data_IF_818345742821
#
_entry.id   IF_818345742821
#
_cell.length_a   1.000
_cell.length_b   1.000
_cell.length_c   1.000
_cell.angle_alpha   90.00
_cell.angle_beta   90.00
_cell.angle_gamma   90.00
#
_symmetry.space_group_name_H-M   'P 1'
#
loop_
_entity.id
_entity.type
_entity.pdbx_description
1 polymer ?
#
# COMPACT_ATOMS: atom_id res chain seq x y z
N UNK A 1 -24.77 -7.46 66.80
CA UNK A 1 -24.72 -6.67 65.55
C UNK A 1 -23.27 -6.75 65.19
N UNK A 2 -23.31 -7.09 63.89
CA UNK A 2 -21.68 -7.37 62.81
C UNK A 2 -21.91 -6.96 62.27
N UNK A 3 -21.01 -4.92 61.97
CA UNK A 3 -20.85 -5.16 61.12
C UNK A 3 -19.72 -5.60 59.59
N UNK A 4 -20.36 -5.57 58.73
CA UNK A 4 -19.73 -5.98 57.12
C UNK A 4 -18.89 -4.44 56.96
N UNK A 5 -17.71 -4.97 56.63
CA UNK A 5 -17.31 -3.61 55.69
C UNK A 5 -17.03 -4.27 54.53
N UNK A 6 -18.13 -3.07 53.60
CA UNK A 6 -17.87 -3.42 52.15
C UNK A 6 -16.79 -2.74 51.77
N UNK A 7 -16.30 -3.28 51.17
CA UNK A 7 -14.72 -2.47 50.24
C UNK A 7 -14.82 -2.43 49.11
N UNK A 8 -15.68 -1.38 48.49
CA UNK A 8 -15.90 -1.07 47.18
C UNK A 8 -14.15 -0.75 46.17
N UNK A 9 -13.83 -1.82 45.44
CA UNK A 9 -12.64 -1.53 44.85
C UNK A 9 -13.27 -0.69 43.39
N UNK A 10 -13.40 0.50 43.12
CA UNK A 10 -13.52 1.41 42.15
C UNK A 10 -12.48 1.05 41.21
N UNK A 11 -13.33 -0.03 40.32
CA UNK A 11 -12.25 -0.06 38.90
C UNK A 11 -11.93 1.05 37.96
N UNK A 12 -11.09 1.69 38.20
CA UNK A 12 -10.73 2.86 37.16
C UNK A 12 -10.40 2.46 35.74
N UNK A 13 -11.41 1.86 35.13
CA UNK A 13 -11.98 2.44 33.47
C UNK A 13 -10.52 3.30 33.38
N UNK A 14 -9.75 3.05 32.72
CA UNK A 14 -8.52 3.64 32.01
C UNK A 14 -9.90 3.83 30.67
N UNK A 15 -9.66 4.75 29.83
CA UNK A 15 -9.96 5.74 28.74
C UNK A 15 -8.94 4.70 27.89
N UNK A 16 -9.40 3.69 27.20
CA UNK A 16 -8.50 3.29 26.37
C UNK A 16 -8.64 4.36 25.10
N UNK A 17 -7.64 4.67 25.26
CA UNK A 17 -7.60 5.64 24.16
C UNK A 17 -7.69 4.77 23.05
N UNK A 18 -8.51 5.06 22.11
CA UNK A 18 -8.75 4.52 20.72
C UNK A 18 -7.71 5.11 20.10
N UNK A 19 -7.09 4.18 19.13
CA UNK A 19 -6.29 3.82 18.53
C UNK A 19 -6.21 4.66 17.33
N UNK A 20 -6.69 5.86 17.40
CA UNK A 20 -7.40 7.31 16.32
C UNK A 20 -5.49 7.37 15.62
N UNK A 21 -5.34 6.86 14.50
CA UNK A 21 -4.18 7.25 13.79
C UNK A 21 -4.28 8.78 14.05
N UNK A 22 -2.87 9.03 14.58
CA UNK A 22 -2.48 10.97 14.53
C UNK A 22 -2.27 11.26 13.29
N UNK A 23 -2.24 10.30 12.14
CA UNK A 23 -2.34 10.98 10.36
C UNK A 23 -3.17 11.61 9.81
N UNK A 24 -4.37 10.95 11.18
CA UNK A 24 -5.68 11.28 10.08
C UNK A 24 -5.78 13.07 10.42
N UNK A 25 -5.60 13.61 11.03
CA UNK A 25 -5.53 14.68 11.25
C UNK A 25 -5.32 15.83 10.12
N UNK A 26 -4.11 15.21 9.35
CA UNK A 26 -3.70 15.77 8.39
C UNK A 26 -4.34 15.46 6.88
N UNK A 27 -5.71 14.70 6.78
CA UNK A 27 -6.16 14.35 5.98
C UNK A 27 -7.02 15.20 5.73
N UNK A 28 -7.04 15.38 4.38
CA UNK A 28 -8.34 16.18 3.78
C UNK A 28 -9.77 16.03 3.80
N UNK A 29 -10.67 16.67 3.67
CA UNK A 29 -12.41 16.50 3.73
C UNK A 29 -12.24 15.95 2.62
N UNK A 30 -11.48 16.31 1.44
CA UNK A 30 -12.33 15.23 -0.31
C UNK A 30 -11.66 14.10 -0.14
N UNK A 31 -10.85 13.52 0.69
CA UNK A 31 -10.22 12.36 0.48
C UNK A 31 -11.48 11.34 0.37
N UNK A 32 -11.31 10.19 -0.98
CA UNK A 32 -11.55 9.21 -0.80
C UNK A 32 -10.84 8.03 -1.09
N UNK A 33 -9.98 8.10 -0.53
CA UNK A 33 -8.52 6.88 -0.69
C UNK A 33 -7.55 7.13 0.20
N UNK A 34 -7.97 6.15 1.24
CA UNK A 34 -7.35 6.18 2.36
C UNK A 34 -6.37 4.62 2.68
N UNK A 35 -5.53 4.72 2.74
CA UNK A 35 -4.02 3.33 2.46
C UNK A 35 -3.66 3.37 3.91
N UNK A 36 -3.44 2.71 5.19
CA UNK A 36 -2.72 2.76 6.44
C UNK A 36 -2.14 1.49 6.38
N UNK A 37 -0.97 1.87 6.36
CA UNK A 37 0.25 0.35 6.76
C UNK A 37 0.63 0.96 8.43
N UNK A 38 0.51 -0.29 9.55
CA UNK A 38 1.37 -0.46 10.64
C UNK A 38 2.42 -0.70 10.84
N UNK A 39 3.44 -0.67 9.95
CA UNK A 39 4.99 -1.06 9.90
C UNK A 39 5.65 -1.11 11.09
N UNK A 40 5.07 -0.61 12.67
CA UNK A 40 5.66 -1.01 13.16
C UNK A 40 5.03 -2.79 14.19
N UNK A 41 3.94 -2.75 13.62
CA UNK A 41 3.15 -4.05 14.38
C UNK A 41 3.30 -5.28 13.40
N UNK A 42 3.70 -4.83 12.11
CA UNK A 42 3.89 -5.65 11.08
C UNK A 42 5.49 -6.50 11.48
N UNK A 43 6.44 -5.22 11.56
CA UNK A 43 8.06 -5.71 11.80
C UNK A 43 8.02 -6.51 13.50
N UNK A 44 7.32 -6.27 14.24
CA UNK A 44 7.10 -6.86 15.69
C UNK A 44 6.28 -8.43 15.27
N UNK A 45 5.65 -8.56 14.29
CA UNK A 45 4.81 -10.11 13.88
C UNK A 45 6.38 -11.17 14.01
N UNK A 46 5.55 -12.33 14.21
CA UNK A 46 6.81 -13.55 13.87
C UNK A 46 7.13 -13.69 12.43
N UNK A 47 6.65 -13.48 11.32
CA UNK A 47 6.62 -13.50 9.88
C UNK A 47 7.07 -11.91 9.57
N UNK A 48 7.11 -11.16 10.24
CA UNK A 48 8.12 -9.98 10.53
C UNK A 48 9.43 -10.18 10.73
N UNK A 49 9.97 -10.16 11.80
CA UNK A 49 11.18 -11.08 11.81
C UNK A 49 12.01 -11.65 11.27
N UNK A 50 11.77 -12.44 10.32
CA UNK A 50 11.93 -13.41 9.22
C UNK A 50 12.44 -12.34 7.98
N UNK A 51 11.60 -11.73 7.63
CA UNK A 51 11.52 -10.88 6.55
C UNK A 51 12.33 -9.39 6.65
N UNK A 52 11.97 -8.53 7.29
CA UNK A 52 12.71 -7.66 8.17
C UNK A 52 14.50 -7.38 7.93
N UNK A 53 15.13 -8.50 7.16
CA UNK A 53 16.24 -8.36 6.90
C UNK A 53 16.50 -8.06 5.57
N UNK A 54 15.57 -8.54 4.79
CA UNK A 54 15.21 -8.54 3.19
C UNK A 54 14.42 -7.21 2.86
N UNK A 55 13.70 -6.64 3.82
CA UNK A 55 13.24 -5.14 3.41
C UNK A 55 14.62 -3.95 3.13
N UNK A 56 15.33 -4.01 4.52
CA UNK A 56 16.74 -3.41 4.06
C UNK A 56 17.86 -3.56 2.59
N UNK A 57 17.41 -5.12 2.07
CA UNK A 57 17.73 -5.46 0.95
C UNK A 57 17.39 -4.05 -0.50
N UNK A 58 17.51 -3.12 -0.53
CA UNK A 58 16.77 -2.46 -1.20
C UNK A 58 17.54 -1.76 -2.02
N UNK A 59 17.30 -1.27 -3.17
CA UNK A 59 17.89 -0.49 -4.07
C UNK A 59 19.25 0.67 -3.85
N UNK A 60 20.89 0.08 -3.96
CA UNK A 60 21.74 0.86 -3.65
C UNK A 60 21.55 2.52 -3.22
N UNK A 61 20.99 2.74 -4.54
CA UNK A 61 20.75 4.14 -4.39
C UNK A 61 19.53 4.76 -3.13
N UNK A 62 18.78 4.05 -3.11
CA UNK A 62 18.14 4.41 -1.61
C UNK A 62 18.84 3.78 -1.00
N UNK A 63 19.45 3.32 -0.48
CA UNK A 63 20.24 2.63 0.68
C UNK A 63 21.30 3.75 1.13
N UNK A 64 21.76 4.35 -0.08
CA UNK A 64 22.99 5.50 0.47
C UNK A 64 22.20 6.65 0.89
N UNK A 65 20.70 7.00 0.34
CA UNK A 65 19.53 8.54 0.92
C UNK A 65 19.58 7.89 2.37
N UNK A 66 19.11 6.46 2.71
CA UNK A 66 18.79 6.69 4.06
C UNK A 66 19.69 6.24 4.81
N UNK A 67 20.97 5.89 5.07
CA UNK A 67 22.23 5.83 5.23
C UNK A 67 22.44 7.32 5.72
N UNK A 68 22.86 8.22 4.52
CA UNK A 68 22.87 9.37 4.72
C UNK A 68 21.56 10.54 5.59
N UNK A 69 20.55 10.00 5.47
CA UNK A 69 19.39 10.14 6.37
C UNK A 69 19.45 9.74 7.78
N UNK A 70 20.51 8.70 7.88
CA UNK A 70 20.62 8.31 9.19
C UNK A 70 19.58 7.47 9.69
N UNK A 71 18.37 7.07 8.92
CA UNK A 71 17.16 6.48 8.71
C UNK A 71 17.17 5.44 8.52
N UNK A 72 16.57 3.72 9.28
CA UNK A 72 16.17 2.71 8.96
C UNK A 72 14.45 2.83 9.19
N UNK A 73 14.05 2.05 7.74
CA UNK A 73 12.50 2.33 7.98
C UNK A 73 12.22 0.86 8.28
N UNK A 74 13.13 -0.40 8.98
CA UNK A 74 13.11 -1.13 9.92
C UNK A 74 12.84 -1.35 11.03
N UNK A 75 13.32 -0.17 11.42
CA UNK A 75 13.58 0.58 12.94
C UNK A 75 12.73 1.59 13.33
N UNK A 76 12.61 3.14 12.38
CA UNK A 76 12.55 4.19 12.75
C UNK A 76 10.89 4.44 11.98
N UNK A 77 10.15 3.74 11.49
CA UNK A 77 9.01 3.99 10.69
C UNK A 77 8.18 2.93 11.77
N UNK A 78 7.20 3.73 11.85
CA UNK A 78 6.00 2.74 12.48
C UNK A 78 4.42 2.44 11.91
N UNK A 79 4.66 3.84 11.32
CA UNK A 79 3.04 4.15 10.57
C UNK A 79 3.13 5.13 9.09
N UNK A 80 2.48 4.30 7.93
CA UNK A 80 2.57 5.18 7.19
C UNK A 80 0.94 5.23 6.21
N UNK A 81 0.44 6.24 6.19
CA UNK A 81 -0.98 6.90 5.52
C UNK A 81 -0.88 7.21 4.30
N UNK A 82 -1.44 6.82 3.27
CA UNK A 82 -1.29 7.49 1.83
C UNK A 82 -2.98 7.94 1.71
N UNK A 83 -2.70 9.09 1.47
CA UNK A 83 -4.19 9.86 0.74
C UNK A 83 -4.47 10.17 -0.21
N UNK A 84 -5.79 9.87 -0.83
CA UNK A 84 -5.86 10.74 -2.26
C UNK A 84 -7.66 11.11 -2.24
N UNK A 85 -8.12 11.75 -3.81
CA UNK A 85 -9.26 12.11 -4.11
C UNK A 85 -9.65 11.43 -5.18
N UNK A 86 -9.07 10.90 -5.81
CA UNK A 86 -8.90 10.16 -7.30
C UNK A 86 -8.29 8.71 -7.30
N UNK A 87 -8.69 7.80 -7.89
CA UNK A 87 -7.70 6.32 -8.19
C UNK A 87 -6.42 6.61 -8.96
N UNK A 88 -6.76 7.46 -9.82
CA UNK A 88 -5.75 7.47 -11.40
C UNK A 88 -5.47 9.44 -11.13
N UNK A 89 -4.29 9.44 -11.57
CA UNK A 89 -3.09 10.69 -11.68
C UNK A 89 -3.77 11.86 -10.45
N UNK A 90 -4.63 11.55 -9.45
CA UNK A 90 -5.42 12.13 -7.97
C UNK A 90 -4.12 12.88 -7.34
N UNK A 91 -3.69 14.12 -7.23
CA UNK A 91 -3.33 14.11 -5.93
C UNK A 91 -2.98 13.40 -4.64
N UNK A 92 -1.83 13.17 -4.22
CA UNK A 92 -1.84 12.20 -3.26
C UNK A 92 -0.52 12.83 -2.11
N UNK A 93 -1.30 12.43 -0.77
CA UNK A 93 -0.67 13.21 0.44
C UNK A 93 0.06 11.54 0.86
N UNK A 94 0.95 11.33 1.26
CA UNK A 94 1.88 10.47 1.86
C UNK A 94 2.29 11.25 3.52
N UNK A 95 1.75 10.52 4.20
CA UNK A 95 1.92 10.55 5.96
C UNK A 95 3.01 9.54 6.37
N UNK A 96 4.06 9.58 7.28
CA UNK A 96 4.62 8.72 7.63
C UNK A 96 4.60 9.37 9.35
N UNK A 97 4.59 8.57 10.22
CA UNK A 97 4.63 8.68 11.80
C UNK A 97 6.03 7.53 12.01
N UNK A 98 6.52 8.29 12.94
CA UNK A 98 8.14 7.69 13.08
C UNK A 98 9.41 8.58 14.09
N UNK A 99 10.61 7.87 13.79
CA UNK A 99 11.46 8.53 14.46
C UNK A 99 12.49 9.19 13.66
N UNK A 100 12.72 10.85 12.94
CA UNK A 100 13.23 11.53 11.99
C UNK A 100 14.39 12.45 12.48
N UNK A 101 15.75 11.97 12.12
CA UNK A 101 16.93 12.81 12.40
C UNK A 101 17.13 14.10 11.53
N UNK A 102 15.97 15.24 11.80
CA UNK A 102 15.83 16.54 11.11
C UNK A 102 17.26 17.11 10.65
N UNK A 103 18.02 16.80 11.59
CA UNK A 103 19.50 17.59 11.16
C UNK A 103 20.17 16.89 10.03
N UNK A 104 20.20 15.36 10.24
CA UNK A 104 20.83 14.49 8.79
C UNK A 104 20.28 14.58 7.96
N UNK A 105 19.30 14.67 7.80
CA UNK A 105 18.44 14.94 6.65
C UNK A 105 18.22 16.66 6.20
N UNK A 106 18.87 17.34 6.91
CA UNK A 106 18.75 18.70 6.39
C UNK A 106 19.98 19.33 5.92
N UNK A 107 21.06 18.31 6.55
CA UNK A 107 22.88 18.16 5.79
C UNK A 107 22.63 17.76 4.33
N UNK A 108 21.68 16.90 3.68
CA UNK A 108 21.62 16.52 2.51
C UNK A 108 21.26 17.44 1.25
N UNK A 109 20.89 18.83 2.07
CA UNK A 109 20.23 20.07 1.20
C UNK A 109 20.89 20.72 0.38
N UNK A 110 22.22 21.02 1.13
CA UNK A 110 23.21 22.14 0.51
C UNK A 110 23.80 20.86 -0.80
N UNK A 111 23.28 22.02 -2.01
CA UNK A 111 23.72 21.33 -3.74
C UNK A 111 22.97 20.42 -4.28
N UNK A 112 21.76 20.04 -3.47
CA UNK A 112 20.53 19.43 -4.32
C UNK A 112 19.58 20.24 -4.80
N UNK A 113 19.99 21.97 -5.02
CA UNK A 113 18.80 22.69 -5.51
C UNK A 113 17.59 22.83 -4.36
N UNK A 114 17.04 21.48 -3.60
CA UNK A 114 16.08 21.83 -2.71
C UNK A 114 16.31 22.93 -1.81
N UNK A 115 15.55 23.63 -0.91
CA UNK A 115 15.35 25.10 -0.18
C UNK A 115 14.19 24.22 1.10
N UNK A 116 15.17 24.57 2.46
CA UNK A 116 14.50 24.70 3.36
C UNK A 116 13.84 25.75 4.19
N UNK A 117 12.18 25.29 4.69
CA UNK A 117 11.75 26.85 4.79
C UNK A 117 11.09 26.04 6.24
N UNK A 118 10.74 27.05 7.20
CA UNK A 118 10.04 26.94 8.05
C UNK A 118 8.10 27.51 8.03
N UNK A 119 7.17 27.09 8.29
CA UNK A 119 5.64 27.39 8.20
C UNK A 119 5.09 26.61 9.08
N UNK A 120 4.43 27.04 9.72
CA UNK A 120 3.93 27.31 10.92
C UNK A 120 4.43 25.84 11.82
N UNK A 121 5.68 26.00 12.43
CA UNK A 121 6.57 25.16 13.28
C UNK A 121 6.87 23.91 12.47
N UNK A 122 6.43 23.87 11.21
CA UNK A 122 7.10 22.36 10.46
C UNK A 122 7.80 22.66 9.78
N UNK A 123 9.17 22.25 9.48
CA UNK A 123 10.74 22.16 8.59
C UNK A 123 9.85 21.40 7.25
N UNK A 124 9.93 22.50 6.11
CA UNK A 124 10.01 22.23 4.89
C UNK A 124 10.90 22.04 3.81
N UNK A 125 11.56 21.33 2.59
CA UNK A 125 12.18 20.71 2.29
C UNK A 125 11.50 20.71 1.01
N UNK A 126 11.77 21.65 -0.32
CA UNK A 126 10.76 22.44 -1.58
C UNK A 126 12.01 22.08 -2.21
N UNK A 127 11.50 21.98 -3.93
CA UNK A 127 12.32 22.50 -4.94
C UNK A 127 11.79 23.79 -5.57
N UNK A 128 12.26 25.41 -5.24
CA UNK A 128 12.56 26.64 -5.87
C UNK A 128 12.52 26.31 -7.52
N UNK A 129 11.58 26.02 -8.43
CA UNK A 129 12.15 26.26 -9.58
C UNK A 129 11.41 24.81 -10.57
N UNK A 130 10.82 23.83 -10.19
CA UNK A 130 9.93 22.99 -10.41
C UNK A 130 8.33 22.54 -9.81
N UNK A 131 7.23 22.72 -10.18
CA UNK A 131 6.25 22.62 -9.54
C UNK A 131 6.20 20.84 -8.86
N UNK A 132 7.28 20.56 -7.88
CA UNK A 132 7.84 19.06 -8.13
C UNK A 132 7.24 19.39 -6.46
N UNK A 133 7.46 17.69 -5.83
CA UNK A 133 6.85 17.59 -4.63
C UNK A 133 7.48 18.75 -3.21
N UNK A 134 6.55 18.51 -2.22
CA UNK A 134 7.04 19.25 -0.78
C UNK A 134 7.19 17.87 0.26
N UNK A 135 8.10 18.03 0.88
CA UNK A 135 8.00 17.35 2.30
C UNK A 135 8.45 17.97 3.27
N UNK A 136 7.38 17.99 4.50
CA UNK A 136 7.34 18.76 5.62
C UNK A 136 7.64 17.55 6.49
N UNK A 137 8.10 17.53 7.67
CA UNK A 137 8.93 17.61 9.41
C UNK A 137 7.82 18.53 10.45
N UNK A 138 7.15 17.60 11.25
CA UNK A 138 6.24 18.13 12.29
C UNK A 138 6.87 17.41 13.15
N UNK A 139 8.38 18.85 13.82
CA UNK A 139 9.21 17.65 14.97
C UNK A 139 9.92 17.06 13.98
N UNK A 140 10.12 15.56 14.71
CA UNK A 140 10.75 14.39 14.74
C UNK A 140 9.94 13.01 14.56
N UNK A 141 8.87 13.38 14.36
CA UNK A 141 7.92 12.23 14.57
C UNK A 141 6.98 11.99 13.23
N UNK A 142 6.61 13.37 12.47
CA UNK A 142 5.59 13.20 11.45
C UNK A 142 6.82 13.72 10.18
N UNK A 143 5.92 12.82 9.22
CA UNK A 143 6.51 13.60 7.88
C UNK A 143 4.81 13.84 6.77
N UNK A 144 5.59 14.46 6.29
CA UNK A 144 4.40 14.82 5.35
C UNK A 144 4.30 15.32 3.70
N UNK A 145 4.61 13.90 2.51
CA UNK A 145 5.07 14.57 1.60
C UNK A 145 3.73 14.63 0.57
N UNK A 146 4.40 15.38 -0.33
CA UNK A 146 3.06 15.57 -0.94
C UNK A 146 3.74 16.08 -2.65
N UNK A 147 2.67 16.32 -4.08
CA UNK A 147 2.99 16.54 -5.41
C UNK A 147 3.06 17.82 -5.09
N UNK A 148 2.75 18.67 -4.42
CA UNK A 148 2.98 19.97 -4.62
C UNK A 148 3.10 20.78 -3.14
N UNK A 149 4.14 22.18 -2.96
CA UNK A 149 4.11 22.75 -1.93
C UNK A 149 2.49 23.08 -0.42
N UNK A 150 1.44 23.31 -1.62
CA UNK A 150 0.42 24.03 -1.22
C UNK A 150 -0.17 23.13 -0.15
N UNK A 151 -0.29 21.71 -1.00
CA UNK A 151 -0.96 20.50 -0.51
C UNK A 151 -0.54 20.08 1.32
N UNK A 152 1.15 20.19 1.34
CA UNK A 152 1.43 19.98 1.99
C UNK A 152 1.33 20.71 3.23
N UNK A 153 1.06 22.38 3.20
CA UNK A 153 0.75 23.48 3.68
C UNK A 153 -0.49 23.62 4.37
N UNK A 154 -1.58 22.73 3.24
CA UNK A 154 -2.42 23.20 4.07
C UNK A 154 -2.89 21.80 5.17
N UNK A 155 -2.23 20.51 4.75
CA UNK A 155 -2.08 19.26 5.69
C UNK A 155 -2.03 20.06 6.82
N UNK A 156 -0.37 20.54 6.93
CA UNK A 156 0.18 21.08 8.60
C UNK A 156 -1.12 22.38 8.94
N UNK A 157 -1.67 22.82 8.48
CA UNK A 157 -2.97 23.88 8.84
C UNK A 157 -4.03 23.23 9.65
N UNK A 158 -4.02 21.74 9.18
CA UNK A 158 -5.27 20.89 9.70
C UNK A 158 -4.72 20.56 11.47
N UNK A 159 -3.52 20.26 11.56
CA UNK A 159 -2.86 20.19 12.70
C UNK A 159 -3.60 21.24 14.17
N UNK A 160 -3.90 19.74 15.01
CA UNK A 160 -4.99 20.86 15.92
C UNK A 160 -6.22 21.08 15.52
N UNK A 161 -7.13 20.62 14.32
CA UNK A 161 -8.05 21.03 14.05
C UNK A 161 -9.30 19.50 14.10
N UNK A 162 -10.15 19.66 14.26
CA UNK A 162 -11.58 18.47 14.44
C UNK A 162 -10.77 18.04 13.01
N UNK A 163 -11.07 16.62 12.66
CA UNK A 163 -10.90 15.83 11.73
C UNK A 163 -11.87 15.70 11.17
N UNK A 164 -11.56 16.42 9.74
CA UNK A 164 -12.51 16.74 8.92
C UNK A 164 -13.34 15.84 7.99
N UNK A 165 -12.83 14.01 8.12
CA UNK A 165 -13.27 13.22 7.11
C UNK A 165 -14.99 12.92 7.32
N UNK A 166 -15.63 12.79 5.79
CA UNK A 166 -16.68 12.49 5.81
C UNK A 166 -17.50 11.52 6.92
N UNK A 167 -18.50 10.98 7.17
CA UNK A 167 -19.10 10.46 8.44
C UNK A 167 -18.91 8.88 7.58
N UNK A 168 -18.71 8.48 6.59
CA UNK A 168 -19.16 7.35 5.73
C UNK A 168 -17.43 6.43 5.94
N UNK A 169 -16.54 8.00 5.37
CA UNK A 169 -15.07 7.14 5.73
C UNK A 169 -14.67 6.84 6.91
N UNK A 170 -14.82 7.91 8.29
CA UNK A 170 -14.99 7.50 9.53
C UNK A 170 -15.20 6.17 9.78
N UNK A 171 -16.26 5.83 9.52
CA UNK A 171 -17.14 4.52 9.69
C UNK A 171 -16.34 3.19 9.57
N UNK A 172 -15.70 3.39 8.34
CA UNK A 172 -15.26 2.18 7.59
C UNK A 172 -13.37 2.37 8.23
N UNK A 173 -12.68 3.70 8.49
CA UNK A 173 -11.60 3.64 9.66
C UNK A 173 -11.30 2.94 10.38
N UNK A 174 -12.56 3.70 11.32
CA UNK A 174 -13.05 3.25 13.15
C UNK A 174 -12.73 1.80 12.70
N UNK A 175 -13.52 1.03 12.06
CA UNK A 175 -13.79 -0.30 11.95
C UNK A 175 -12.69 -0.86 11.29
N UNK A 176 -11.84 -0.43 10.58
CA UNK A 176 -10.81 -1.49 9.54
C UNK A 176 -9.10 -1.05 10.74
N UNK A 177 -9.46 -0.04 11.50
CA UNK A 177 -7.63 0.56 12.07
C UNK A 177 -7.64 -0.45 13.10
N UNK A 178 -8.92 -0.94 13.98
CA UNK A 178 -8.32 -2.05 15.27
C UNK A 178 -8.66 -3.27 14.97
N UNK A 179 -8.76 -3.39 13.35
CA UNK A 179 -8.43 -5.04 13.29
C UNK A 179 -7.22 -5.26 12.85
N UNK A 180 -6.59 -4.61 11.62
CA UNK A 180 -5.96 -4.59 10.68
C UNK A 180 -4.60 -3.90 10.74
N UNK A 181 -3.35 -4.51 10.39
CA UNK A 181 -1.99 -3.84 10.30
C UNK A 181 -1.50 -3.29 8.91
N UNK A 182 -2.44 -3.73 8.24
CA UNK A 182 -2.64 -2.84 7.09
C UNK A 182 -4.44 -2.67 6.78
N UNK A 183 -4.38 -1.56 6.25
CA UNK A 183 -6.02 -1.66 5.54
C UNK A 183 -5.93 -0.54 4.77
N UNK A 184 -7.07 -0.64 4.01
CA UNK A 184 -7.12 0.19 2.74
C UNK A 184 -8.58 0.43 2.23
N UNK A 185 -9.01 1.70 1.90
CA UNK A 185 -10.51 2.36 1.56
C UNK A 185 -10.45 2.94 0.34
N UNK A 186 -11.38 2.93 -0.47
CA UNK A 186 -11.65 3.37 -1.71
C UNK A 186 -13.29 3.72 -1.94
N UNK A 187 -13.18 4.92 -1.75
CA UNK A 187 -14.55 5.57 -2.17
C UNK A 187 -14.64 6.08 -3.11
N UNK A 188 -14.04 6.09 -4.19
CA UNK A 188 -13.90 6.21 -5.79
C UNK A 188 -14.09 5.18 -6.65
N UNK A 189 -14.94 5.41 -7.69
CA UNK A 189 -15.27 4.41 -8.58
C UNK A 189 -13.93 4.02 -9.33
N UNK A 190 -13.77 2.49 -9.59
CA UNK A 190 -12.62 2.02 -10.23
C UNK A 190 -12.75 2.24 -11.80
N UNK A 191 -13.87 2.43 -12.11
CA UNK A 191 -13.92 2.88 -13.79
C UNK A 191 -12.92 3.90 -14.13
N UNK A 192 -12.36 4.25 -13.62
CA UNK A 192 -10.88 4.94 -14.55
C UNK A 192 -9.77 3.91 -14.48
N UNK A 193 -9.60 2.71 -13.76
CA UNK A 193 -8.92 1.92 -14.28
C UNK A 193 -8.96 0.78 -15.62
N UNK A 194 -10.15 0.41 -15.35
CA UNK A 194 -10.05 -0.38 -17.14
C UNK A 194 -10.16 0.46 -18.15
N UNK A 195 -9.88 2.08 -18.44
CA UNK A 195 -9.45 2.65 -19.27
C UNK A 195 -8.17 2.32 -20.61
N UNK A 196 -6.84 2.24 -19.43
CA UNK A 196 -5.77 1.50 -19.55
C UNK A 196 -5.97 -0.11 -20.29
N UNK A 197 -6.70 -0.59 -20.01
CA UNK A 197 -6.34 -2.05 -20.50
C UNK A 197 -6.17 -2.22 -21.70
N UNK A 198 -5.95 -3.38 -22.28
CA UNK A 198 -5.58 -3.71 -23.96
C UNK A 198 -7.09 -4.47 -24.14
N UNK A 199 -7.56 -3.61 -25.29
CA UNK A 199 -8.93 -4.52 -25.50
C UNK A 199 -8.72 -5.98 -26.29
N UNK A 200 -8.95 -6.90 -25.92
CA UNK A 200 -8.77 -8.27 -25.89
C UNK A 200 -10.32 -8.48 -25.16
N UNK A 201 -10.91 -9.80 -25.20
CA UNK A 201 -12.35 -10.51 -25.08
C UNK A 201 -12.21 -10.62 -23.28
N UNK A 202 -10.93 -10.94 -23.16
CA UNK A 202 -10.86 -11.71 -21.44
C UNK A 202 -10.65 -10.48 -21.03
N UNK A 203 -9.98 -9.62 -21.16
CA UNK A 203 -9.54 -8.40 -20.49
C UNK A 203 -10.89 -7.86 -20.43
N UNK A 204 -11.52 -7.59 -21.27
CA UNK A 204 -12.87 -6.72 -21.62
C UNK A 204 -13.84 -7.03 -20.23
N UNK A 205 -14.11 -8.20 -19.92
CA UNK A 205 -14.95 -8.96 -18.53
C UNK A 205 -13.96 -8.51 -17.61
N UNK A 206 -12.86 -8.60 -17.50
CA UNK A 206 -11.93 -8.14 -16.42
C UNK A 206 -12.49 -6.39 -15.88
N UNK A 207 -12.44 -5.89 -17.26
CA UNK A 207 -12.18 -3.98 -16.70
C UNK A 207 -13.82 -4.16 -16.55
N UNK A 208 -14.84 -4.77 -17.42
CA UNK A 208 -16.51 -4.59 -16.97
C UNK A 208 -16.84 -4.76 -15.00
N UNK A 209 -16.08 -5.95 -14.84
CA UNK A 209 -16.13 -6.29 -13.34
C UNK A 209 -15.22 -5.27 -12.78
N UNK A 210 -14.26 -4.50 -12.87
CA UNK A 210 -14.17 -3.40 -12.09
C UNK A 210 -14.09 -2.00 -12.31
N UNK A 211 -15.02 -2.11 -13.59
CA UNK A 211 -16.17 -0.55 -13.34
C UNK A 211 -17.96 -0.75 -12.67
N UNK A 212 -17.69 -1.93 -12.51
CA UNK A 212 -18.71 -2.47 -11.51
C UNK A 212 -18.78 -1.86 -10.00
N UNK A 213 -17.37 -2.11 -9.67
CA UNK A 213 -17.25 -1.70 -8.04
C UNK A 213 -16.77 0.08 -7.89
N UNK A 214 -18.33 0.29 -6.90
CA UNK A 214 -18.16 1.35 -6.52
C UNK A 214 -17.19 2.29 -5.70
N UNK A 215 -16.93 1.33 -4.38
CA UNK A 215 -16.09 1.55 -3.21
C UNK A 215 -15.64 -0.08 -2.85
N UNK A 216 -14.16 0.54 -2.40
CA UNK A 216 -13.40 -1.04 -1.99
C UNK A 216 -12.84 -0.62 -0.63
N UNK A 217 -12.90 -1.71 0.11
CA UNK A 217 -12.44 -1.86 1.63
C UNK A 217 -11.93 -2.71 2.31
N UNK A 218 -11.11 -2.94 2.64
CA UNK A 218 -10.28 -4.51 3.19
C UNK A 218 -9.00 -3.83 4.49
N UNK A 219 -8.55 -5.45 4.47
CA UNK A 219 -7.03 -5.09 5.53
C UNK A 219 -7.02 -6.35 5.53
N UNK A 220 -5.34 -6.50 5.69
CA UNK A 220 -4.70 -7.33 6.30
C UNK A 220 -4.21 -7.36 7.69
N UNK A 221 -4.91 -8.95 8.13
CA UNK A 221 -3.87 -8.85 9.48
C UNK A 221 -2.73 -10.06 9.71
N UNK A 222 -1.52 -9.32 10.14
CA UNK A 222 -0.77 -10.45 10.20
C UNK A 222 -0.45 -11.22 11.32
N UNK A 223 -0.88 -11.21 12.59
CA UNK A 223 -0.77 -12.04 13.67
C UNK A 223 -2.32 -11.90 14.49
N UNK A 224 -2.80 -13.17 15.66
CA UNK A 224 -1.64 -14.59 15.07
C UNK A 224 -1.51 -14.91 14.37
N UNK A 225 -2.56 -14.86 13.59
CA UNK A 225 -3.02 -15.96 11.90
C UNK A 225 -2.70 -14.80 11.39
N UNK A 226 -3.00 -14.56 9.70
CA UNK A 226 -2.78 -13.94 8.28
C UNK A 226 -4.14 -14.05 7.57
N UNK A 227 -4.64 -13.23 8.46
CA UNK A 227 -6.13 -12.49 7.73
C UNK A 227 -6.31 -11.94 6.73
N UNK A 228 -6.96 -11.70 5.94
CA UNK A 228 -7.25 -10.96 4.83
C UNK A 228 -8.87 -10.67 4.57
N UNK A 229 -9.02 -9.81 4.43
CA UNK A 229 -10.89 -9.19 4.14
C UNK A 229 -10.41 -8.35 3.06
N UNK A 230 -11.73 -9.03 2.65
CA UNK A 230 -12.24 -7.53 1.35
C UNK A 230 -13.90 -7.13 0.99
N UNK A 231 -13.75 -5.68 1.29
CA UNK A 231 -15.25 -5.88 0.68
C UNK A 231 -15.74 -4.47 -0.34
N UNK A 232 -16.38 -5.40 -1.22
CA UNK A 232 -16.31 -4.40 -2.50
C UNK A 232 -18.24 -4.58 -2.96
N UNK A 233 -18.10 -3.13 -2.87
CA UNK A 233 -19.38 -2.76 -3.21
C UNK A 233 -19.71 -2.31 -4.63
N UNK A 234 -20.90 -2.77 -5.12
CA UNK A 234 -20.77 -2.97 -6.78
C UNK A 234 -22.08 -2.02 -6.90
N UNK A 235 -22.81 -1.46 -8.31
CA UNK A 235 -23.39 -0.62 -9.04
C UNK A 235 -25.32 -1.46 -8.62
N UNK A 236 -25.01 -2.66 -8.42
CA UNK A 236 -26.01 -3.44 -8.54
C UNK A 236 -26.00 -4.88 -7.66
N UNK A 237 -26.73 -5.53 -7.55
CA UNK A 237 -26.95 -6.89 -7.46
C UNK A 237 -26.84 -7.82 -8.00
N UNK A 238 -26.95 -7.36 -8.71
CA UNK A 238 -26.97 -8.32 -10.47
C UNK A 238 -24.97 -8.56 -10.49
N UNK A 239 -24.48 -7.17 -10.75
CA UNK A 239 -23.25 -7.12 -10.58
C UNK A 239 -22.29 -7.45 -9.63
N UNK A 240 -22.56 -7.77 -8.22
CA UNK A 240 -22.16 -8.41 -6.89
C UNK A 240 -22.42 -9.64 -7.00
N UNK A 241 -23.28 -10.76 -7.81
CA UNK A 241 -23.37 -12.15 -7.73
C UNK A 241 -22.55 -12.57 -9.36
N UNK A 242 -22.31 -11.46 -10.38
CA UNK A 242 -21.53 -11.64 -11.52
C UNK A 242 -19.87 -12.03 -11.06
N UNK A 243 -19.31 -10.59 -10.14
CA UNK A 243 -18.44 -10.46 -9.49
C UNK A 243 -17.54 -11.70 -8.78
N UNK A 244 -18.65 -11.99 -7.86
CA UNK A 244 -18.58 -13.11 -7.12
C UNK A 244 -18.03 -14.49 -7.60
N UNK A 245 -19.36 -14.66 -8.87
CA UNK A 245 -18.97 -15.81 -10.02
C UNK A 245 -17.57 -15.65 -10.35
N UNK A 246 -17.65 -15.05 -11.01
CA UNK A 246 -15.89 -14.35 -11.35
C UNK A 246 -15.04 -14.76 -10.55
N UNK A 247 -15.04 -14.08 -8.93
CA UNK A 247 -13.83 -14.79 -8.02
C UNK A 247 -13.47 -16.37 -8.26
N UNK A 248 -15.05 -17.25 -7.75
CA UNK A 248 -15.21 -18.74 -7.55
C UNK A 248 -14.06 -19.12 -8.56
N UNK A 249 -14.13 -18.69 -10.15
CA UNK A 249 -13.67 -19.19 -11.26
C UNK A 249 -12.31 -18.90 -10.82
N UNK A 250 -11.69 -17.83 -10.52
CA UNK A 250 -10.56 -17.60 -10.33
C UNK A 250 -9.83 -18.67 -9.37
N UNK A 251 -10.38 -18.64 -8.24
CA UNK A 251 -9.89 -19.61 -6.84
C UNK A 251 -9.91 -20.85 -7.07
N UNK A 252 -10.81 -21.39 -7.96
CA UNK A 252 -11.64 -22.69 -8.73
C UNK A 252 -9.75 -23.33 -9.71
N UNK A 253 -9.51 -22.18 -10.56
CA UNK A 253 -8.25 -22.21 -11.43
C UNK A 253 -7.40 -22.43 -10.14
N UNK A 254 -6.92 -21.65 -9.35
CA UNK A 254 -5.90 -21.56 -8.84
C UNK A 254 -5.72 -23.05 -7.28
N UNK A 255 -6.70 -23.80 -7.40
CA UNK A 255 -7.14 -24.54 -6.87
C UNK A 255 -6.85 -26.05 -7.65
N UNK A 256 -7.78 -25.99 -9.01
CA UNK A 256 -7.24 -27.15 -9.96
C UNK A 256 -5.36 -27.35 -10.01
N UNK A 257 -4.95 -25.86 -9.83
CA UNK A 257 -3.55 -26.38 -10.34
C UNK A 257 -2.89 -26.72 -9.14
N UNK A 258 -3.66 -27.06 -7.65
CA UNK A 258 -3.14 -27.71 -6.99
C UNK A 258 -2.35 -28.90 -6.65
N UNK A 259 -2.03 -29.73 -7.71
CA UNK A 259 -1.46 -30.80 -7.91
C UNK A 259 -0.23 -30.50 -6.97
N UNK A 260 0.47 -29.85 -6.82
CA UNK A 260 1.58 -29.40 -5.65
C UNK A 260 1.99 -27.94 -4.89
N UNK A 261 1.12 -26.82 -5.12
CA UNK A 261 2.00 -26.01 -5.20
C UNK A 261 1.73 -24.58 -4.24
N UNK A 262 0.92 -24.42 -3.82
CA UNK A 262 -0.23 -22.86 -3.28
C UNK A 262 -0.26 -22.85 -1.68
N UNK A 263 -0.14 -24.22 -1.21
CA UNK A 263 -0.64 -23.90 0.49
C UNK A 263 -1.77 -23.69 1.03
N UNK A 264 -2.92 -22.76 0.28
CA UNK A 264 -4.15 -22.67 0.38
C UNK A 264 -4.85 -23.82 0.56
N UNK A 265 -5.44 -23.89 1.54
CA UNK A 265 -6.71 -24.74 1.55
C UNK A 265 -8.27 -24.46 1.42
N UNK A 266 -9.74 -25.28 0.90
CA UNK A 266 -10.60 -24.43 0.16
C UNK A 266 -10.95 -23.76 1.40
N UNK A 267 -10.88 -24.29 2.91
CA UNK A 267 -11.28 -23.95 3.89
C UNK A 267 -11.33 -22.55 4.43
N UNK A 268 -10.09 -22.32 3.73
CA UNK A 268 -9.15 -20.75 3.93
C UNK A 268 -10.18 -19.82 3.75
N UNK A 269 -10.98 -19.91 2.31
CA UNK A 269 -11.38 -18.87 1.20
C UNK A 269 -12.84 -18.59 2.13
N UNK A 270 -13.34 -17.83 2.61
CA UNK A 270 -14.95 -17.50 2.59
C UNK A 270 -15.45 -16.27 1.59
N UNK A 271 -16.31 -16.41 0.97
CA UNK A 271 -17.12 -15.84 -0.01
C UNK A 271 -18.58 -15.42 -0.21
N UNK A 272 -19.14 -14.47 0.19
CA UNK A 272 -20.27 -13.84 0.59
C UNK A 272 -20.76 -12.87 -0.58
N UNK A 273 -22.19 -12.71 -0.57
CA UNK A 273 -22.57 -12.03 -1.30
C UNK A 273 -23.96 -11.29 -0.76
N UNK A 274 -23.97 -10.06 -0.30
CA UNK A 274 -25.11 -9.35 0.30
C UNK A 274 -26.03 -8.38 -0.03
N UNK A 275 -27.19 -7.88 -0.61
CA UNK A 275 -27.16 -7.62 -1.71
C UNK A 275 -26.30 -7.19 -2.88
N UNK A 276 -25.64 -5.72 -2.56
CA UNK A 276 -24.91 -5.52 -3.67
C UNK A 276 -23.39 -5.21 -3.33
N UNK A 277 -23.05 -5.95 -2.24
CA UNK A 277 -21.70 -6.18 -1.52
C UNK A 277 -21.32 -7.53 -1.85
N UNK A 278 -20.41 -7.55 -2.02
CA UNK A 278 -19.03 -8.77 -2.08
C UNK A 278 -18.25 -8.93 -0.60
N UNK A 279 -18.83 -9.81 0.26
CA UNK A 279 -17.31 -9.65 1.22
C UNK A 279 -16.29 -11.20 0.71
N UNK A 280 -15.05 -10.73 0.57
CA UNK A 280 -14.06 -11.99 0.25
C UNK A 280 -13.31 -12.32 1.80
N UNK A 281 -13.40 -13.20 2.12
CA UNK A 281 -11.99 -13.39 3.33
C UNK A 281 -11.28 -14.67 2.91
N UNK A 282 -9.68 -14.15 3.63
CA UNK A 282 -8.80 -15.42 3.69
C UNK A 282 -7.88 -15.33 4.99
N UNK A 283 -8.13 -16.85 5.71
CA UNK A 283 -7.17 -17.25 6.81
C UNK A 283 -6.39 -18.37 6.68
N UNK A 284 -4.99 -17.78 6.94
CA UNK A 284 -4.36 -18.54 6.69
C UNK A 284 -3.28 -18.87 8.54
N UNK A 285 -3.29 -19.96 8.64
CA UNK A 285 -2.27 -19.94 10.03
C UNK A 285 -1.01 -19.59 9.46
N UNK A 286 -0.33 -18.97 10.92
CA UNK A 286 1.23 -18.43 10.59
C UNK A 286 1.96 -19.51 9.71
N UNK A 287 2.02 -20.40 10.44
CA UNK A 287 2.51 -21.55 10.30
C UNK A 287 2.74 -22.26 8.76
N UNK A 288 1.38 -22.13 8.39
CA UNK A 288 1.30 -22.83 6.85
C UNK A 288 1.77 -21.32 5.68
N UNK A 289 1.63 -20.45 6.65
CA UNK A 289 2.05 -18.70 5.44
C UNK A 289 3.77 -19.20 5.56
N UNK A 290 4.43 -18.83 6.78
CA UNK A 290 5.64 -19.34 6.88
C UNK A 290 6.44 -20.60 6.03
N UNK A 291 6.14 -21.44 6.11
CA UNK A 291 6.33 -22.51 4.88
C UNK A 291 5.99 -22.18 3.99
N UNK A 292 5.12 -21.73 3.19
CA UNK A 292 4.67 -21.32 1.89
C UNK A 292 6.37 -19.71 1.72
N UNK A 293 6.73 -19.32 2.76
CA UNK A 293 7.28 -18.65 2.58
C UNK A 293 8.86 -19.05 2.33
N UNK A 294 9.16 -19.77 3.04
CA UNK A 294 10.45 -21.16 3.03
C UNK A 294 10.94 -21.39 1.69
N UNK A 295 9.44 -22.06 1.11
CA UNK A 295 9.49 -22.74 -0.10
C UNK A 295 9.58 -22.16 -1.75
N UNK A 296 9.29 -20.49 -0.93
CA UNK A 296 9.30 -19.34 -2.52
C UNK A 296 10.65 -19.16 -2.34
N UNK A 297 11.79 -18.74 -0.93
CA UNK A 297 12.65 -18.54 -1.01
C UNK A 297 13.75 -19.56 -1.76
N UNK A 298 13.49 -20.82 -1.29
CA UNK A 298 14.24 -21.71 -1.85
C UNK A 298 13.90 -22.37 -3.86
N UNK A 299 12.84 -21.42 -3.94
CA UNK A 299 12.66 -21.84 -5.47
C UNK A 299 13.48 -20.49 -5.73
N UNK A 300 13.47 -19.50 -5.39
CA UNK A 300 13.97 -18.04 -5.80
C UNK A 300 15.29 -17.80 -6.38
N UNK A 301 16.16 -18.77 -4.85
CA UNK A 301 17.67 -19.33 -4.63
C UNK A 301 17.82 -20.23 -5.81
N UNK A 302 17.65 -21.09 -6.11
CA UNK A 302 17.71 -22.12 -7.07
C UNK A 302 17.32 -21.62 -8.46
N UNK A 303 16.49 -20.19 -8.60
CA UNK A 303 15.90 -20.20 -10.07
C UNK A 303 17.12 -19.31 -10.49
N UNK A 304 17.88 -18.21 -9.19
CA UNK A 304 18.84 -17.40 -9.16
C UNK A 304 20.19 -17.93 -9.91
N UNK A 305 20.60 -19.01 -8.71
CA UNK A 305 21.50 -20.08 -9.31
C UNK A 305 21.52 -20.61 -10.90
N UNK A 306 20.32 -20.84 -11.57
CA UNK A 306 20.15 -21.51 -12.66
C UNK A 306 20.08 -20.27 -14.46
N UNK A 307 20.00 -19.64 -13.23
CA UNK A 307 20.10 -17.90 -14.26
C UNK A 307 21.61 -17.73 -14.33
N UNK A 308 22.22 -17.60 -13.01
CA UNK A 308 23.78 -17.31 -13.13
C UNK A 308 24.58 -18.66 -14.08
N UNK A 309 24.28 -19.63 -14.48
CA UNK A 309 24.87 -21.26 -14.86
C UNK A 309 24.94 -20.64 -16.55
N UNK A 310 23.66 -19.74 -16.85
CA UNK A 310 23.14 -19.58 -18.38
C UNK A 310 24.19 -18.17 -18.98
N UNK A 311 24.97 -18.74 -20.01
CA UNK A 311 25.82 -17.96 -20.80
C UNK A 311 25.44 -16.74 -21.07
N UNK A 312 24.80 -15.49 -20.84
CA UNK A 312 24.80 -14.13 -21.65
C UNK A 312 24.09 -14.29 -22.86
N UNK A 313 23.01 -13.69 -23.09
CA UNK A 313 22.70 -14.20 -24.61
C UNK A 313 23.71 -12.62 -25.25
N UNK A 314 24.81 -13.16 -26.18
CA UNK A 314 25.22 -12.21 -27.50
C UNK A 314 24.30 -11.15 -27.36
N UNK A 315 24.78 -9.39 -27.33
CA UNK A 315 24.48 -8.15 -27.13
C UNK A 315 23.76 -8.25 -28.71
N UNK A 316 22.29 -8.24 -28.72
CA UNK A 316 21.73 -8.06 -29.99
C UNK A 316 22.07 -6.73 -30.58
N UNK A 317 22.55 -6.66 -31.81
CA UNK A 317 22.94 -5.40 -32.71
C UNK A 317 21.45 -4.54 -32.93
N UNK A 318 21.48 -3.49 -31.74
CA UNK A 318 20.45 -2.07 -32.28
C UNK A 318 20.62 -1.49 -33.70
N UNK A 319 20.00 -2.13 -34.59
CA UNK A 319 20.10 -1.22 -36.26
C UNK A 319 18.39 -1.36 -36.32
N UNK A 320 18.43 -0.17 -36.60
CA UNK A 320 16.60 0.03 -36.60
C UNK A 320 16.55 -0.65 -38.04
N UNK A 321 14.57 -1.61 -38.06
CA UNK A 321 14.44 -2.14 -39.42
C UNK A 321 13.86 -1.17 -39.51
N UNK A 322 14.09 -0.79 -40.92
CA UNK A 322 12.52 -0.12 -41.46
C UNK A 322 11.82 -1.27 -42.33
N UNK A 323 11.16 -1.49 -42.08
CA UNK A 323 10.28 -2.19 -43.25
C UNK A 323 9.06 -1.10 -43.75
N UNK A 324 9.46 -1.52 -45.51
CA UNK A 324 8.55 -0.46 -46.52
C UNK A 324 7.91 -2.13 -47.17
N UNK A 325 6.42 -2.01 -47.19
CA UNK A 325 5.36 -2.84 -47.67
C UNK A 325 6.00 -2.61 -48.96
N UNK A 326 5.96 -4.24 -49.53
CA UNK A 326 4.23 -4.53 -50.44
C UNK A 326 4.81 -4.44 -52.20
N UNK A 327 5.63 -4.44 -52.43
CA UNK A 327 6.19 -4.10 -53.77
C UNK A 327 7.47 -3.67 -54.29
N UNK A 328 8.25 -4.10 -54.13
CA UNK A 328 9.77 -3.97 -54.82
C UNK A 328 11.44 -3.80 -54.10
N UNK A 329 12.27 -4.95 -54.22
CA UNK A 329 13.35 -5.27 -53.44
C UNK A 329 14.26 -4.66 -52.38
N UNK A 330 14.62 -4.82 -50.98
CA UNK A 330 16.08 -4.78 -50.63
C UNK A 330 15.96 -4.14 -48.94
N UNK A 331 16.73 -4.63 -47.99
CA UNK A 331 16.85 -4.51 -46.46
C UNK A 331 18.24 -3.73 -46.98
N UNK A 332 18.19 -2.89 -46.00
CA UNK A 332 19.73 -1.87 -46.09
C UNK A 332 19.44 -1.54 -44.97
N UNK A 333 21.18 -1.94 -44.48
CA UNK A 333 21.26 -2.30 -42.97
C UNK A 333 22.51 -0.46 -42.70
N UNK A 334 22.41 0.53 -42.00
CA UNK A 334 22.65 1.33 -41.52
C UNK A 334 23.71 0.88 -40.74
N UNK A 335 24.95 1.01 -40.59
CA UNK A 335 25.47 1.32 -39.59
C UNK A 335 25.22 2.54 -38.85
N UNK A 336 25.81 2.46 -37.70
CA UNK A 336 25.38 3.57 -35.81
C UNK A 336 26.40 4.44 -36.77
N UNK A 337 26.34 6.07 -36.25
CA UNK A 337 26.89 6.79 -36.60
C UNK A 337 27.71 6.92 -34.69
#
# INVERSE_FOLDING_TARGET
MRASLVVSVAFCAWPSRATDSELLQFVAPDTRILIDIKVGRILNSPLGTEIGPQLRATNPELQDILSKAKFDPTRDLEELLITGSRVNNGPALMLARGSFDISAIESLVPGSGKRTTIYEGATILSNPGHGTGAVAFIGNSILIGGDDLQRVQAAIRRRGQPVAIGSELAAKVQALDQRYDIWGISLASLSSLGSNLPSNSNMQQAAELLQSIQEISGGVRQSPDIEMSLEMVTKTEKDAHSLADGLKLITGLMTMNQQNKSGLKADSLKMEVVARTVRFSVHVPEEDARKAYADYRKRAEGSQLAAAVRPAPKPQPTGITIQSSGKDMGTVVLPPK
#
